data_IF_635167710418
#
_entry.id   IF_635167710418
#
_cell.length_a   1.000
_cell.length_b   1.000
_cell.length_c   1.000
_cell.angle_alpha   90.00
_cell.angle_beta   90.00
_cell.angle_gamma   90.00
#
_symmetry.space_group_name_H-M   'P 1'
#
loop_
_entity.id
_entity.type
_entity.pdbx_description
1 polymer ?
#
# COMPACT_ATOMS: atom_id res chain seq x y z
N UNK A 1 8.74 -23.98 4.36
CA UNK A 1 7.71 -23.06 5.00
C UNK A 1 7.95 -22.23 4.59
N UNK A 2 6.86 -21.47 3.91
CA UNK A 2 6.79 -20.05 2.96
C UNK A 2 7.51 -18.84 3.81
N UNK A 3 8.20 -18.15 3.87
CA UNK A 3 7.99 -17.59 5.39
C UNK A 3 7.19 -16.11 5.06
N UNK A 4 6.39 -15.77 6.19
CA UNK A 4 5.39 -14.70 6.22
C UNK A 4 6.07 -13.05 7.27
N UNK A 5 5.57 -12.56 6.32
CA UNK A 5 6.31 -11.08 7.00
C UNK A 5 4.83 -10.82 7.91
N UNK A 6 4.37 -10.94 9.25
CA UNK A 6 3.31 -9.95 10.16
C UNK A 6 3.66 -8.65 9.02
N UNK A 7 2.56 -8.13 9.06
CA UNK A 7 2.11 -7.13 8.45
C UNK A 7 0.87 -6.29 8.72
N UNK A 8 1.12 -4.98 9.34
CA UNK A 8 -0.01 -3.99 9.50
C UNK A 8 -0.21 -3.21 8.27
N UNK A 9 -1.34 -2.59 7.82
CA UNK A 9 -1.46 -1.75 6.57
C UNK A 9 -2.50 -0.59 7.30
N UNK A 10 -1.53 0.07 8.06
CA UNK A 10 -2.22 1.88 8.90
C UNK A 10 -2.42 2.48 7.67
N UNK A 11 -3.62 3.18 7.89
CA UNK A 11 -4.06 4.37 6.91
C UNK A 11 -4.01 5.22 8.03
N UNK A 12 -2.94 6.21 7.99
CA UNK A 12 -2.77 6.98 9.21
C UNK A 12 -3.33 8.26 9.22
N UNK A 13 -3.75 8.68 8.01
CA UNK A 13 -4.77 9.76 8.16
C UNK A 13 -5.49 9.64 6.51
N UNK A 14 -6.61 10.36 6.61
CA UNK A 14 -7.65 10.83 5.26
C UNK A 14 -7.18 11.95 4.14
N UNK A 15 -6.75 12.77 4.93
CA UNK A 15 -6.35 14.12 4.41
C UNK A 15 -4.77 13.76 3.14
N UNK A 16 -5.03 14.91 1.74
CA UNK A 16 -4.16 14.06 0.99
C UNK A 16 -4.56 15.90 0.32
N UNK A 17 -3.32 15.87 0.00
CA UNK A 17 -2.75 17.42 -0.92
C UNK A 17 -3.37 17.49 -2.61
N UNK A 18 -3.49 16.18 -2.66
CA UNK A 18 -3.97 15.69 -4.25
C UNK A 18 -4.86 15.17 -4.12
N UNK A 19 -6.15 15.79 -5.45
CA UNK A 19 -7.48 15.20 -5.52
C UNK A 19 -7.51 14.84 -6.93
N UNK A 20 -6.76 13.42 -7.12
CA UNK A 20 -6.54 12.65 -8.17
C UNK A 20 -8.05 11.85 -8.59
N UNK A 21 -8.47 12.42 -10.11
CA UNK A 21 -9.37 11.75 -10.32
C UNK A 21 -10.07 10.51 -10.21
N UNK A 22 -9.42 9.46 -9.87
CA UNK A 22 -8.98 8.19 -10.30
C UNK A 22 -9.14 7.67 -8.64
N UNK A 23 -9.12 8.44 -7.18
CA UNK A 23 -8.78 8.43 -6.60
C UNK A 23 -10.01 7.09 -5.76
N UNK A 24 -9.44 5.45 -5.37
CA UNK A 24 -10.40 4.85 -4.93
C UNK A 24 -11.37 5.27 -3.56
N UNK A 25 -10.24 6.42 -2.89
CA UNK A 25 -10.98 6.64 -1.19
C UNK A 25 -11.82 8.11 -1.79
N UNK A 26 -13.21 7.61 -0.97
CA UNK A 26 -13.98 8.58 -0.94
C UNK A 26 -13.83 9.45 -0.72
N UNK A 27 -14.64 11.29 -0.94
CA UNK A 27 -13.89 11.81 -0.30
C UNK A 27 -14.30 12.43 0.74
N UNK A 28 -15.58 11.49 1.52
CA UNK A 28 -16.13 11.45 2.73
C UNK A 28 -15.18 10.49 3.48
N UNK A 29 -14.05 9.91 3.46
CA UNK A 29 -13.15 9.41 3.94
C UNK A 29 -11.68 9.78 3.91
N UNK A 30 -11.82 10.71 2.61
CA UNK A 30 -10.57 11.51 2.79
C UNK A 30 -10.79 12.99 3.80
N UNK A 31 -11.17 12.75 4.78
CA UNK A 31 -11.15 13.56 5.83
C UNK A 31 -10.34 13.72 7.90
N UNK A 32 -10.21 14.28 7.98
CA UNK A 32 -9.27 13.99 9.35
C UNK A 32 -8.06 13.31 9.50
N UNK A 33 -7.45 13.40 11.00
CA UNK A 33 -6.62 12.85 11.51
C UNK A 33 -6.45 12.73 12.74
N UNK A 34 -5.51 11.65 13.32
CA UNK A 34 -5.68 11.05 14.74
C UNK A 34 -5.23 12.93 15.42
N UNK A 35 -5.50 12.83 16.64
CA UNK A 35 -4.63 13.32 17.39
C UNK A 35 -3.77 13.33 18.25
N UNK A 36 -2.65 13.86 18.27
CA UNK A 36 -1.38 13.39 19.23
C UNK A 36 -1.88 12.58 20.15
N UNK A 37 -2.78 12.61 21.15
CA UNK A 37 -3.14 11.18 22.06
C UNK A 37 -3.59 9.98 21.33
N UNK A 38 -3.58 10.00 20.51
CA UNK A 38 -4.47 8.78 19.33
C UNK A 38 -2.93 8.98 19.06
N UNK A 39 -2.20 8.93 18.15
CA UNK A 39 -1.39 8.87 17.91
C UNK A 39 -0.62 8.12 18.82
N UNK A 40 -0.21 8.40 19.95
CA UNK A 40 0.34 7.59 21.01
C UNK A 40 -0.32 6.37 21.82
N UNK A 41 -1.65 6.15 21.85
CA UNK A 41 -2.46 5.22 21.53
C UNK A 41 -1.92 3.92 20.35
N UNK A 42 -1.58 4.41 18.83
CA UNK A 42 -1.10 3.66 18.08
C UNK A 42 0.08 2.82 18.15
N UNK A 43 1.21 3.60 18.71
CA UNK A 43 2.33 3.78 19.25
C UNK A 43 2.38 2.41 20.57
N UNK A 44 1.55 2.73 21.40
CA UNK A 44 1.99 1.74 22.24
C UNK A 44 0.67 0.42 22.00
N UNK A 45 0.07 0.58 21.09
CA UNK A 45 -0.57 -0.44 20.53
C UNK A 45 0.88 -1.72 19.85
N UNK A 46 1.54 -0.33 19.22
CA UNK A 46 2.28 -1.16 17.98
C UNK A 46 3.30 -1.97 18.90
N UNK A 47 4.06 -1.55 19.98
CA UNK A 47 4.91 -1.75 21.43
C UNK A 47 4.58 -2.98 21.96
N UNK A 48 2.80 -3.36 21.66
CA UNK A 48 2.66 -4.28 22.28
C UNK A 48 3.05 -5.94 21.53
N UNK A 49 2.92 -5.63 20.48
CA UNK A 49 3.25 -6.99 19.50
C UNK A 49 4.04 -7.33 19.61
N UNK A 50 4.29 -8.86 19.65
CA UNK A 50 5.77 -9.54 19.72
C UNK A 50 6.13 -9.63 18.48
N UNK A 51 7.50 -9.73 18.10
CA UNK A 51 8.30 -10.23 16.84
C UNK A 51 8.63 -8.84 15.78
N UNK A 52 8.76 -9.25 14.76
CA UNK A 52 8.69 -8.17 14.10
C UNK A 52 7.87 -7.51 12.90
N UNK A 53 7.07 -6.71 13.31
CA UNK A 53 6.24 -6.95 12.53
C UNK A 53 6.76 -5.62 11.33
N UNK A 54 5.80 -5.24 10.07
CA UNK A 54 5.77 -4.09 9.10
C UNK A 54 4.77 -3.41 8.75
N UNK A 55 5.19 -2.48 9.67
CA UNK A 55 4.33 -1.25 9.82
C UNK A 55 3.88 -0.62 8.52
N UNK A 56 3.21 -0.96 7.49
CA UNK A 56 2.80 -0.49 6.32
C UNK A 56 1.85 0.74 6.41
N UNK A 57 2.62 2.12 5.96
CA UNK A 57 1.78 3.72 6.32
C UNK A 57 1.25 3.64 4.79
N UNK A 58 0.04 3.97 4.98
CA UNK A 58 -0.91 4.76 3.84
C UNK A 58 -2.16 5.85 4.26
N UNK A 59 -2.38 6.57 3.29
CA UNK A 59 -3.45 7.81 3.48
C UNK A 59 -4.17 8.00 2.94
N UNK A 60 -4.30 9.09 3.08
CA UNK A 60 -4.77 10.33 1.98
C UNK A 60 -3.00 10.64 1.36
N UNK A 61 -2.13 11.35 1.87
CA UNK A 61 -1.16 11.57 1.96
C UNK A 61 -0.36 11.81 3.06
N UNK A 62 0.66 10.53 3.81
CA UNK A 62 0.74 10.82 4.98
C UNK A 62 1.77 12.29 5.15
N UNK A 63 2.64 12.41 4.37
CA UNK A 63 3.18 13.65 4.58
C UNK A 63 2.67 14.83 4.53
N UNK A 64 1.30 15.15 4.06
CA UNK A 64 0.42 16.04 4.53
C UNK A 64 0.15 16.24 5.51
N UNK A 65 0.25 15.71 6.48
CA UNK A 65 -0.14 15.55 7.59
C UNK A 65 1.23 16.15 8.84
N UNK A 66 0.82 16.87 9.39
CA UNK A 66 2.07 17.46 10.44
C UNK A 66 2.41 16.16 11.72
N UNK A 67 1.88 15.76 11.93
CA UNK A 67 1.63 14.48 13.36
C UNK A 67 2.51 13.52 12.66
N UNK A 68 2.82 13.23 11.17
CA UNK A 68 3.32 11.92 10.47
C UNK A 68 5.05 12.23 10.83
N UNK A 69 5.37 13.43 10.35
CA UNK A 69 6.66 13.70 10.77
C UNK A 69 7.16 14.15 11.83
N UNK A 70 6.26 14.51 13.36
CA UNK A 70 6.62 15.42 13.96
C UNK A 70 6.28 14.07 14.92
N UNK A 71 5.71 13.09 15.11
CA UNK A 71 4.97 12.02 15.89
C UNK A 71 5.18 10.54 15.70
N UNK A 72 4.84 10.51 14.28
CA UNK A 72 4.42 8.75 13.87
C UNK A 72 5.83 8.44 13.56
N UNK A 73 6.50 9.36 12.75
CA UNK A 73 8.04 8.59 12.41
C UNK A 73 8.76 8.43 13.44
N UNK A 74 8.90 9.25 14.09
CA UNK A 74 9.81 9.00 15.54
C UNK A 74 9.52 8.12 16.55
N UNK A 75 8.17 7.77 16.64
CA UNK A 75 7.59 6.32 17.39
C UNK A 75 8.33 5.66 17.16
N UNK A 76 7.85 5.72 15.67
CA UNK A 76 7.91 4.28 14.87
C UNK A 76 9.66 3.85 14.62
N UNK A 77 10.22 4.64 15.06
CA UNK A 77 11.88 4.53 15.08
C UNK A 77 11.99 4.12 16.26
N UNK A 78 11.61 3.91 17.72
CA UNK A 78 11.26 3.51 18.64
C UNK A 78 11.91 2.57 18.44
N UNK A 79 10.72 1.71 17.94
CA UNK A 79 9.88 0.21 18.00
C UNK A 79 10.68 -0.77 17.48
N UNK A 80 10.88 -1.88 17.37
CA UNK A 80 11.41 -3.14 16.80
C UNK A 80 10.86 -3.49 15.42
N UNK A 81 10.21 -2.51 14.59
CA UNK A 81 9.19 -2.91 13.70
C UNK A 81 10.07 -2.48 12.56
N UNK A 82 9.87 -3.18 11.28
CA UNK A 82 9.92 -2.92 9.95
C UNK A 82 8.79 -1.76 9.94
N UNK A 83 9.14 -0.91 8.48
CA UNK A 83 8.02 0.39 8.48
C UNK A 83 8.62 0.47 6.83
N UNK A 84 6.98 0.55 6.25
CA UNK A 84 6.66 0.68 4.73
C UNK A 84 5.81 1.88 4.81
N UNK A 85 6.22 2.78 3.55
CA UNK A 85 5.45 3.98 3.18
C UNK A 85 5.31 3.93 1.78
N UNK A 86 3.53 4.17 1.34
CA UNK A 86 2.78 4.36 0.49
C UNK A 86 2.64 5.79 0.49
N UNK A 87 3.19 6.70 -0.81
CA UNK A 87 2.95 8.31 -0.74
C UNK A 87 3.03 8.55 -2.24
N UNK A 88 2.39 10.15 -2.39
CA UNK A 88 2.60 10.84 -3.67
C UNK A 88 3.65 11.75 -3.84
N UNK A 89 4.20 11.42 -2.75
CA UNK A 89 6.30 12.01 -2.61
C UNK A 89 5.82 13.47 -3.49
N UNK A 90 4.90 14.21 -2.81
CA UNK A 90 4.92 15.55 -2.59
C UNK A 90 5.96 16.31 -1.68
N UNK A 91 6.22 15.75 -0.86
CA UNK A 91 7.04 16.52 0.41
C UNK A 91 8.46 16.97 0.12
N UNK A 92 8.66 17.76 0.57
CA UNK A 92 10.33 18.50 0.35
C UNK A 92 11.19 17.16 -0.02
N UNK A 93 12.43 17.43 -0.77
CA UNK A 93 13.80 16.63 -0.58
C UNK A 93 14.12 16.67 0.86
N UNK A 94 14.20 17.82 1.86
CA UNK A 94 14.44 17.93 3.19
C UNK A 94 13.70 17.09 4.21
N UNK A 95 12.22 17.04 3.68
CA UNK A 95 11.24 16.58 4.27
C UNK A 95 11.37 14.75 4.34
N UNK A 96 11.86 14.60 3.43
CA UNK A 96 12.49 12.94 2.79
C UNK A 96 13.62 12.52 3.31
N UNK A 97 14.43 13.40 3.02
CA UNK A 97 16.01 12.67 3.62
C UNK A 97 15.61 13.16 5.25
N UNK A 98 14.91 13.95 5.99
CA UNK A 98 14.74 13.78 7.86
C UNK A 98 14.00 12.43 7.88
N UNK A 99 12.80 12.01 6.98
CA UNK A 99 12.11 10.51 7.31
C UNK A 99 13.29 9.74 7.03
N UNK A 100 14.26 9.50 5.99
CA UNK A 100 15.37 8.28 5.67
C UNK A 100 16.18 8.49 6.65
N UNK A 101 16.80 9.79 7.40
CA UNK A 101 17.93 9.63 8.61
C UNK A 101 17.10 9.10 9.98
N UNK A 102 15.73 9.25 10.26
CA UNK A 102 15.05 8.64 11.76
C UNK A 102 14.46 7.31 11.29
N UNK A 103 14.24 6.91 10.20
CA UNK A 103 13.86 5.01 9.97
C UNK A 103 15.36 4.61 9.48
N UNK A 104 16.27 4.83 9.16
CA UNK A 104 17.59 3.80 8.55
C UNK A 104 17.33 2.88 8.02
N UNK A 105 17.57 1.28 8.29
CA UNK A 105 17.73 0.28 7.86
C UNK A 105 16.35 -0.60 8.91
N UNK A 106 15.26 0.23 9.57
CA UNK A 106 13.92 0.02 9.33
C UNK A 106 12.94 -0.03 8.13
N UNK A 107 13.83 0.84 7.02
CA UNK A 107 12.92 1.07 5.56
C UNK A 107 12.83 -0.28 5.19
N UNK A 108 11.89 -1.01 5.16
CA UNK A 108 11.77 -1.93 3.87
C UNK A 108 11.14 -1.75 2.75
N UNK A 109 9.92 -0.97 2.19
CA UNK A 109 9.54 -0.48 1.60
C UNK A 109 9.51 0.91 1.33
N UNK A 110 9.66 1.55 0.16
CA UNK A 110 9.31 2.69 -0.06
C UNK A 110 8.03 2.52 -1.46
N UNK A 111 7.39 3.03 -1.44
CA UNK A 111 6.01 2.57 -2.53
C UNK A 111 6.15 4.54 -3.15
N UNK A 112 6.23 4.51 -3.89
CA UNK A 112 6.07 6.09 -4.77
C UNK A 112 5.23 6.06 -5.73
N UNK A 113 4.08 7.22 -5.74
CA UNK A 113 3.01 6.89 -6.86
C UNK A 113 3.14 8.56 -7.14
N UNK A 114 3.30 7.95 -8.23
CA UNK A 114 3.54 9.11 -9.95
C UNK A 114 2.22 9.40 -10.19
N UNK A 115 1.69 10.33 -10.23
CA UNK A 115 0.09 10.90 -10.32
C UNK A 115 0.20 12.05 -11.39
N UNK A 116 -0.03 11.82 -12.46
CA UNK A 116 0.47 12.49 -14.08
C UNK A 116 -0.42 13.53 -14.15
N UNK A 117 -1.17 13.85 -13.25
CA UNK A 117 -2.52 14.70 -13.27
C UNK A 117 -1.73 15.90 -11.96
N UNK A 118 -0.41 15.83 -11.50
CA UNK A 118 -0.11 16.76 -10.97
C UNK A 118 1.74 16.84 -11.15
N UNK A 119 2.30 16.50 -11.93
CA UNK A 119 3.39 16.44 -11.75
C UNK A 119 4.13 16.16 -13.29
N UNK A 120 5.40 16.64 -13.32
CA UNK A 120 5.64 16.08 -14.90
C UNK A 120 6.75 14.34 -14.83
N UNK A 121 6.56 13.80 -15.48
CA UNK A 121 7.36 12.51 -14.79
C UNK A 121 8.77 12.24 -14.91
N UNK A 122 9.54 13.14 -15.60
CA UNK A 122 11.41 13.34 -16.06
C UNK A 122 11.02 14.27 -14.37
N UNK A 123 10.51 15.00 -13.59
CA UNK A 123 10.70 16.01 -12.78
C UNK A 123 10.59 14.52 -11.21
N UNK A 124 9.22 13.93 -11.68
CA UNK A 124 9.38 13.02 -10.63
C UNK A 124 10.10 11.92 -10.29
N UNK A 125 10.96 11.04 -11.80
CA UNK A 125 11.95 10.19 -12.02
C UNK A 125 13.44 11.05 -11.17
N UNK A 126 13.41 11.95 -11.94
CA UNK A 126 14.66 13.05 -10.87
C UNK A 126 14.79 13.07 -9.60
N UNK A 127 13.72 13.61 -9.09
CA UNK A 127 13.72 13.51 -7.73
C UNK A 127 14.15 12.15 -6.78
N UNK A 128 12.78 10.77 -7.34
CA UNK A 128 12.90 9.69 -7.05
C UNK A 128 14.43 9.30 -7.03
N UNK A 129 15.31 9.20 -8.34
CA UNK A 129 16.46 9.06 -8.17
C UNK A 129 17.71 9.67 -7.21
N UNK A 130 17.58 10.88 -7.16
CA UNK A 130 17.99 11.57 -6.09
C UNK A 130 17.61 11.22 -4.34
N UNK A 131 16.51 10.75 -4.03
CA UNK A 131 16.12 10.05 -2.77
C UNK A 131 16.75 8.54 -2.87
N UNK A 132 16.98 7.86 -3.95
CA UNK A 132 17.53 6.67 -3.58
C UNK A 132 18.72 6.18 -3.38
N UNK A 133 19.27 7.53 -3.44
CA UNK A 133 20.67 7.67 -2.87
C UNK A 133 21.32 8.05 -1.46
N UNK A 134 19.74 8.06 -0.75
CA UNK A 134 20.18 7.69 0.83
C UNK A 134 19.29 6.50 1.42
N UNK A 135 18.57 5.92 0.22
CA UNK A 135 18.11 4.59 1.29
C UNK A 135 19.55 3.67 1.14
N UNK A 136 19.33 2.48 2.15
CA UNK A 136 19.90 1.49 2.58
C UNK A 136 19.37 0.40 1.57
N UNK A 137 20.81 -0.19 0.85
CA UNK A 137 20.53 -1.46 0.16
C UNK A 137 19.28 -2.46 0.18
N UNK A 138 19.36 -2.50 1.18
CA UNK A 138 17.60 -3.85 1.60
C UNK A 138 16.44 -3.04 1.44
N UNK A 139 16.52 -1.43 1.23
CA UNK A 139 15.12 -0.70 1.05
C UNK A 139 14.66 -0.96 -0.56
N UNK A 140 13.30 -1.63 -0.61
CA UNK A 140 12.88 -1.45 -1.84
C UNK A 140 11.72 -0.08 -2.22
N UNK A 141 12.55 0.17 -2.98
CA UNK A 141 12.29 1.21 -4.12
C UNK A 141 11.14 1.38 -5.15
N UNK A 142 10.05 1.51 -5.12
CA UNK A 142 9.03 1.46 -5.81
C UNK A 142 8.11 2.58 -6.71
N UNK A 143 8.09 3.00 -7.90
CA UNK A 143 7.10 4.04 -8.50
C UNK A 143 6.24 3.06 -8.81
N UNK A 144 4.70 3.16 -8.57
CA UNK A 144 3.34 2.96 -8.42
C UNK A 144 3.02 3.87 -9.88
N UNK A 145 2.35 3.64 -10.71
CA UNK A 145 1.31 4.08 -11.25
C UNK A 145 -0.02 3.67 -11.90
N UNK A 146 -1.27 4.50 -11.32
CA UNK A 146 -2.31 4.03 -11.98
C UNK A 146 -2.47 4.17 -13.59
N UNK A 147 -3.09 2.70 -14.25
CA UNK A 147 -3.37 2.92 -15.55
C UNK A 147 -4.60 3.54 -15.68
N UNK A 148 -4.49 4.93 -16.19
CA UNK A 148 -5.84 5.68 -16.86
C UNK A 148 -5.85 5.48 -17.76
N UNK A 149 -7.11 5.29 -18.23
CA UNK A 149 -7.48 5.33 -19.66
C UNK A 149 -6.48 6.34 -20.06
N UNK A 150 -7.32 7.34 -20.04
CA UNK A 150 -6.68 8.69 -20.92
C UNK A 150 -5.03 8.84 -20.49
N UNK A 151 -4.20 8.22 -20.27
CA UNK A 151 -2.84 8.62 -20.38
C UNK A 151 -2.30 7.74 -20.51
N UNK A 152 -2.88 5.56 -21.12
CA UNK A 152 -2.25 5.11 -21.00
C UNK A 152 -1.03 4.94 -22.31
N UNK A 153 -0.95 5.75 -23.41
CA UNK A 153 -0.19 5.84 -24.31
C UNK A 153 1.07 6.50 -23.68
N UNK A 154 0.98 7.04 -23.32
CA UNK A 154 2.09 7.82 -22.40
C UNK A 154 3.24 7.41 -21.47
N UNK A 155 1.92 6.25 -20.90
CA UNK A 155 3.12 4.97 -19.65
C UNK A 155 3.86 3.94 -20.07
N UNK A 156 3.98 3.92 -21.23
CA UNK A 156 4.83 3.50 -22.06
C UNK A 156 6.72 3.79 -22.23
N UNK A 157 6.35 5.51 -22.78
CA UNK A 157 7.68 6.44 -22.51
C UNK A 157 8.14 6.94 -20.32
N UNK A 158 6.98 7.02 -19.98
CA UNK A 158 6.74 6.19 -18.28
C UNK A 158 7.69 5.88 -18.33
N UNK A 159 7.07 4.41 -18.60
CA UNK A 159 7.95 3.20 -18.09
C UNK A 159 9.09 3.19 -18.77
N UNK A 160 9.56 3.44 -19.98
CA UNK A 160 10.85 3.25 -20.23
C UNK A 160 11.85 4.29 -19.71
N UNK A 161 11.52 5.98 -19.19
CA UNK A 161 12.36 6.30 -18.09
C UNK A 161 12.51 6.06 -16.69
N UNK A 162 11.60 5.17 -16.23
CA UNK A 162 11.60 4.73 -14.82
C UNK A 162 12.68 4.00 -15.07
N UNK A 163 12.60 2.80 -15.87
CA UNK A 163 13.60 1.87 -16.32
C UNK A 163 15.12 2.21 -16.20
N UNK A 164 15.00 3.39 -17.71
CA UNK A 164 16.55 3.53 -17.51
C UNK A 164 17.15 4.18 -16.45
N UNK A 165 16.44 4.73 -15.50
CA UNK A 165 17.19 5.50 -14.17
C UNK A 165 17.33 4.06 -13.52
N UNK A 166 17.55 2.83 -13.73
CA UNK A 166 17.44 1.89 -13.08
C UNK A 166 16.42 1.79 -11.43
N UNK A 167 15.13 2.39 -11.93
CA UNK A 167 14.22 2.26 -10.95
C UNK A 167 13.16 1.05 -11.52
N UNK A 168 12.66 0.37 -10.09
CA UNK A 168 11.52 -0.41 -10.29
C UNK A 168 10.22 0.49 -10.55
N UNK A 169 9.55 0.14 -11.87
CA UNK A 169 8.26 0.46 -12.39
C UNK A 169 7.24 -0.79 -12.13
N UNK A 170 5.84 0.16 -11.37
CA UNK A 170 4.91 -1.18 -10.87
C UNK A 170 3.26 -0.63 -11.79
N UNK A 171 3.02 -0.82 -12.90
CA UNK A 171 1.90 -0.98 -13.22
C UNK A 171 0.80 -1.27 -12.28
N UNK A 172 -0.31 -0.26 -11.84
CA UNK A 172 -0.84 -0.60 -10.79
C UNK A 172 -2.84 -0.34 -12.46
N UNK A 173 -3.56 -1.97 -12.19
CA UNK A 173 -5.14 -1.46 -13.01
C UNK A 173 -5.60 -0.81 -11.95
N UNK A 174 -6.43 0.33 -12.77
CA UNK A 174 -7.37 0.90 -12.14
C UNK A 174 -8.61 0.58 -11.91
N UNK A 175 -8.73 0.69 -10.30
CA UNK A 175 -9.66 -0.50 -9.45
C UNK A 175 -10.99 0.74 -9.25
N UNK A 176 -11.99 0.51 -9.18
CA UNK A 176 -13.74 1.31 -9.04
C UNK A 176 -14.03 0.56 -7.81
N UNK A 177 -15.62 1.44 -7.31
CA UNK A 177 -15.75 0.90 -6.14
C UNK A 177 -16.52 -0.43 -6.25
N UNK A 178 -16.65 -1.17 -7.47
CA UNK A 178 -17.45 -2.18 -8.05
C UNK A 178 -16.45 -3.54 -8.23
N UNK A 179 -15.18 -2.93 -8.56
CA UNK A 179 -13.79 -3.81 -8.73
C UNK A 179 -12.27 -3.50 -9.78
N UNK A 180 -12.64 -3.59 -10.77
CA UNK A 180 -11.36 -3.38 -11.51
C UNK A 180 -12.31 -2.73 -12.89
N UNK A 181 -11.75 -1.45 -13.48
CA UNK A 181 -12.04 -0.82 -14.40
C UNK A 181 -12.33 -1.48 -15.53
N UNK A 182 -13.40 -1.53 -16.64
CA UNK A 182 -13.26 -1.75 -17.79
C UNK A 182 -12.98 -1.27 -18.46
N UNK A 183 -11.73 -1.70 -19.16
CA UNK A 183 -10.72 -0.85 -20.40
C UNK A 183 -11.05 -1.48 -22.00
N UNK A 184 -11.46 -0.31 -22.51
CA UNK A 184 -11.67 -1.07 -24.51
C UNK A 184 -11.11 -1.92 -24.73
N UNK A 185 -11.39 -1.80 -25.99
CA UNK A 185 -10.21 -3.19 -26.97
C UNK A 185 -8.81 -2.65 -27.33
N UNK A 186 -8.54 -1.00 -27.44
CA UNK A 186 -7.50 -0.40 -27.54
C UNK A 186 -6.89 -0.26 -26.44
N UNK A 187 -7.23 0.01 -25.07
CA UNK A 187 -6.59 0.49 -24.02
C UNK A 187 -6.14 -1.24 -23.76
N UNK A 188 -6.82 -2.30 -23.67
CA UNK A 188 -6.33 -3.77 -23.00
C UNK A 188 -5.20 -3.94 -23.80
N UNK A 189 -4.84 -3.48 -24.99
CA UNK A 189 -2.93 -3.71 -25.49
C UNK A 189 -2.02 -2.99 -25.05
N UNK A 190 -2.90 -2.00 -24.58
CA UNK A 190 -1.51 -1.08 -24.03
C UNK A 190 -1.56 -1.49 -22.60
N UNK A 191 -2.62 -2.09 -22.11
CA UNK A 191 -2.42 -2.44 -20.29
C UNK A 191 -1.84 -3.99 -20.28
N UNK A 192 -1.56 -4.51 -21.46
CA UNK A 192 -1.13 -6.28 -21.52
C UNK A 192 0.84 -5.36 -22.05
N UNK A 193 0.87 -4.64 -22.67
CA UNK A 193 2.48 -4.05 -22.72
C UNK A 193 2.56 -3.76 -21.33
N UNK A 194 2.29 -2.70 -20.69
CA UNK A 194 2.27 -2.32 -19.46
C UNK A 194 2.51 -3.57 -18.22
N UNK A 195 1.82 -3.89 -18.19
CA UNK A 195 1.94 -5.68 -17.35
C UNK A 195 2.30 -6.66 -17.40
N UNK A 196 1.87 -6.94 -18.86
CA UNK A 196 2.10 -8.09 -19.26
C UNK A 196 0.98 -9.13 -18.97
N UNK A 197 -0.18 -8.40 -18.44
CA UNK A 197 -1.34 -9.66 -18.56
C UNK A 197 -2.70 -9.03 -19.03
N UNK A 198 -3.05 -9.82 -19.49
CA UNK A 198 -3.97 -9.95 -20.20
C UNK A 198 -5.86 -9.42 -19.03
N UNK A 199 -5.96 -7.90 -19.11
CA UNK A 199 -6.83 -7.36 -18.44
C UNK A 199 -8.62 -8.01 -18.52
N UNK A 200 -8.66 -8.46 -19.46
CA UNK A 200 -10.20 -8.99 -19.72
C UNK A 200 -10.37 -10.55 -19.03
N UNK A 201 -9.28 -11.17 -18.84
CA UNK A 201 -9.59 -12.19 -17.26
C UNK A 201 -9.78 -12.16 -16.53
N UNK A 202 -10.59 -12.91 -15.63
CA UNK A 202 -11.32 -12.11 -14.10
C UNK A 202 -10.28 -12.69 -13.45
N UNK A 203 -9.47 -13.25 -13.79
CA UNK A 203 -8.00 -13.63 -12.99
C UNK A 203 -7.06 -13.10 -13.30
N UNK A 204 -6.76 -12.24 -14.87
CA UNK A 204 -5.25 -11.89 -14.75
C UNK A 204 -5.79 -10.01 -14.44
N UNK A 205 -7.19 -9.75 -14.36
CA UNK A 205 -7.51 -8.55 -13.95
C UNK A 205 -6.87 -8.05 -12.36
N UNK A 206 -6.39 -9.22 -11.36
CA UNK A 206 -6.67 -8.41 -10.68
C UNK A 206 -6.41 -8.75 -9.38
N UNK A 207 -7.31 -9.53 -9.44
CA UNK A 207 -7.13 -9.89 -8.20
C UNK A 207 -7.60 -11.61 -8.07
N UNK A 208 -6.83 -12.18 -7.68
CA UNK A 208 -6.76 -13.68 -8.19
C UNK A 208 -7.74 -14.42 -6.81
N UNK A 209 -9.03 -15.30 -7.36
CA UNK A 209 -9.76 -15.75 -6.35
C UNK A 209 -8.51 -16.57 -5.71
N UNK A 210 -8.82 -16.10 -3.94
CA UNK A 210 -8.13 -17.13 -2.71
C UNK A 210 -9.13 -18.11 -2.15
N UNK A 211 -10.41 -17.91 -2.79
CA UNK A 211 -11.51 -18.90 -2.19
C UNK A 211 -10.88 -19.89 -1.74
N UNK A 212 -10.93 -20.43 -0.43
CA UNK A 212 -10.36 -22.08 0.04
C UNK A 212 -9.46 -21.88 0.34
N UNK A 213 -8.16 -21.16 0.07
CA UNK A 213 -7.05 -21.26 0.83
C UNK A 213 -6.90 -20.85 2.08
N UNK A 214 -5.79 -21.53 2.51
CA UNK A 214 -5.82 -21.03 4.16
C UNK A 214 -5.28 -19.45 4.14
N UNK A 215 -5.77 -18.53 5.10
CA UNK A 215 -5.57 -17.11 4.87
C UNK A 215 -5.27 -16.60 6.52
N UNK A 216 -3.89 -16.16 6.52
CA UNK A 216 -3.42 -15.81 7.86
C UNK A 216 -4.11 -14.26 8.19
N UNK A 217 -4.96 -13.60 7.28
CA UNK A 217 -5.16 -12.33 7.39
C UNK A 217 -6.18 -12.43 9.05
N UNK A 218 -5.86 -11.66 9.98
CA UNK A 218 -5.89 -11.36 11.48
C UNK A 218 -5.52 -12.20 11.95
N UNK A 219 -4.67 -12.35 11.50
CA UNK A 219 -3.42 -13.34 12.42
C UNK A 219 -2.16 -12.76 12.39
N UNK A 220 -1.66 -12.46 11.60
CA UNK A 220 -0.06 -11.61 11.26
C UNK A 220 -0.57 -11.06 10.18
N UNK A 221 -1.39 -10.57 9.77
CA UNK A 221 -1.80 -9.27 9.10
C UNK A 221 -3.44 -9.04 8.86
N UNK A 222 -2.90 -7.78 9.39
CA UNK A 222 -4.40 -6.52 9.53
C UNK A 222 -4.23 -5.01 8.72
N UNK A 223 -5.63 -4.77 8.53
CA UNK A 223 -5.54 -3.54 8.09
C UNK A 223 -5.91 -2.42 9.27
N UNK A 224 -5.59 -0.91 9.33
CA UNK A 224 -6.25 -0.19 10.26
C UNK A 224 -6.06 1.02 9.87
N UNK A 225 -7.30 1.62 10.36
CA UNK A 225 -7.58 3.13 10.00
C UNK A 225 -7.05 3.81 11.08
N UNK A 226 -7.24 5.47 10.35
CA UNK A 226 -7.23 6.45 11.15
C UNK A 226 -7.76 6.93 12.59
N UNK A 227 -9.22 6.33 12.39
CA UNK A 227 -9.88 5.99 13.86
C UNK A 227 -9.73 4.92 14.38
N UNK A 228 -8.63 4.10 14.36
CA UNK A 228 -8.26 2.86 15.14
C UNK A 228 -9.03 1.74 14.86
N UNK A 229 -9.58 1.54 13.92
CA UNK A 229 -10.41 0.17 13.60
C UNK A 229 -9.59 -0.56 12.74
N UNK A 230 -9.59 -1.79 13.78
CA UNK A 230 -9.05 -2.83 13.06
C UNK A 230 -10.11 -4.01 12.44
N UNK A 231 -8.99 -4.65 10.90
CA UNK A 231 -9.97 -5.28 10.29
C UNK A 231 -8.98 -6.30 10.12
N UNK A 232 -9.39 -7.83 9.65
CA UNK A 232 -8.73 -8.79 9.33
C UNK A 232 -7.96 -8.54 8.24
N UNK A 233 -9.01 -8.19 6.90
CA UNK A 233 -8.08 -7.32 5.62
C UNK A 233 -8.92 -6.65 5.07
N UNK A 234 -8.57 -6.08 3.80
CA UNK A 234 -8.70 -4.73 2.89
C UNK A 234 -10.57 -4.96 2.56
N UNK A 235 -10.36 -6.51 1.91
CA UNK A 235 -11.74 -6.99 1.58
C UNK A 235 -13.22 -7.01 2.47
N UNK A 236 -12.37 -7.96 3.47
CA UNK A 236 -13.22 -7.82 4.66
C UNK A 236 -14.00 -6.37 5.31
N UNK A 237 -12.84 -5.69 5.18
CA UNK A 237 -13.68 -4.29 5.42
C UNK A 237 -14.31 -3.65 4.53
N UNK A 238 -14.12 -3.84 3.53
CA UNK A 238 -15.43 -3.50 2.48
C UNK A 238 -16.72 -4.26 2.09
N UNK A 239 -16.96 -5.16 2.76
CA UNK A 239 -18.01 -5.85 3.25
C UNK A 239 -18.29 -5.66 4.71
N UNK A 240 -17.61 -5.11 5.28
CA UNK A 240 -18.40 -4.55 6.91
C UNK A 240 -17.91 -6.33 7.66
N UNK A 241 -17.37 -6.86 7.30
CA UNK A 241 -16.90 -7.95 8.18
C UNK A 241 -15.65 -8.23 8.45
N UNK A 242 -15.17 -9.18 9.66
CA UNK A 242 -13.45 -9.64 10.01
C UNK A 242 -13.48 -7.84 10.67
N UNK A 243 -14.17 -7.30 11.40
CA UNK A 243 -13.64 -6.25 12.18
C UNK A 243 -13.13 -7.00 13.39
N UNK A 244 -11.69 -6.37 14.08
CA UNK A 244 -10.79 -7.15 15.32
C UNK A 244 -11.25 -6.53 16.35
N UNK A 245 -11.76 -5.15 16.51
CA UNK A 245 -12.04 -4.46 17.14
C UNK A 245 -11.22 -2.54 17.26
N UNK A 246 -10.69 -1.87 18.08
CA UNK A 246 -10.20 -0.35 18.24
C UNK A 246 -9.17 -0.17 18.49
N UNK A 247 -7.88 0.17 18.32
CA UNK A 247 -6.81 0.68 18.97
C UNK A 247 -7.38 1.69 19.83
N UNK A 248 -8.53 2.48 19.74
CA UNK A 248 -8.30 3.81 20.74
C UNK A 248 -9.26 3.45 21.74
N UNK A 249 -9.74 2.15 21.92
CA UNK A 249 -10.36 1.67 22.77
C UNK A 249 -9.63 0.46 23.54
N UNK A 250 -8.54 0.29 23.17
CA UNK A 250 -8.02 -1.05 23.42
C UNK A 250 -9.09 -2.36 23.46
N UNK A 251 -9.69 -2.40 22.38
CA UNK A 251 -10.31 -3.51 22.03
C UNK A 251 -9.65 -4.40 20.92
N UNK A 252 -8.86 -4.14 20.64
CA UNK A 252 -8.02 -5.60 19.02
C UNK A 252 -7.94 -6.62 19.54
N UNK A 253 -9.04 -7.48 19.13
CA UNK A 253 -8.27 -8.77 19.37
C UNK A 253 -7.84 -9.74 17.86
N UNK A 254 -6.46 -9.76 17.94
CA UNK A 254 -6.31 -10.54 17.03
C UNK A 254 -6.87 -11.99 16.81
N UNK A 255 -7.16 -12.88 15.96
CA UNK A 255 -6.99 -14.07 15.63
C UNK A 255 -6.27 -15.36 16.21
N UNK A 256 -6.22 -16.46 16.60
CA UNK A 256 -5.49 -16.83 17.04
C UNK A 256 -4.86 -17.96 15.79
N UNK A 257 -5.80 -18.25 15.03
CA UNK A 257 -5.29 -19.51 14.07
C UNK A 257 -6.07 -18.75 12.41
N UNK A 258 -5.00 -19.21 11.15
CA UNK A 258 -5.57 -18.57 9.99
C UNK A 258 -7.15 -19.33 9.65
N UNK A 259 -7.69 -19.00 8.82
CA UNK A 259 -9.15 -19.57 8.31
C UNK A 259 -8.98 -19.64 6.95
N UNK A 260 -9.93 -20.46 6.34
CA UNK A 260 -9.56 -20.35 4.62
C UNK A 260 -10.21 -18.88 4.30
N UNK A 261 -10.17 -18.53 3.12
CA UNK A 261 -10.53 -17.32 2.26
C UNK A 261 -12.06 -17.73 2.12
N UNK A 262 -13.01 -16.68 2.22
CA UNK A 262 -14.21 -16.78 1.83
C UNK A 262 -14.40 -16.16 0.49
N UNK A 263 -13.60 -15.00 0.21
CA UNK A 263 -13.42 -13.75 -1.34
C UNK A 263 -13.36 -14.75 -2.15
N UNK A 264 -13.95 -14.24 -3.32
CA UNK A 264 -13.82 -14.48 -4.57
C UNK A 264 -12.84 -13.93 -5.45
N UNK A 265 -12.18 -12.32 -5.00
CA UNK A 265 -12.01 -11.28 -5.61
C UNK A 265 -10.83 -10.91 -4.11
N UNK A 266 -9.48 -11.04 -3.74
CA UNK A 266 -8.69 -10.60 -3.23
C UNK A 266 -7.89 -9.29 -4.17
N UNK A 267 -8.38 -8.19 -3.95
CA UNK A 267 -7.62 -6.98 -4.89
C UNK A 267 -6.85 -6.65 -3.81
N UNK A 268 -6.22 -6.81 -2.81
CA UNK A 268 -5.02 -6.39 -2.22
C UNK A 268 -3.54 -7.45 -2.59
N UNK A 269 -2.37 -6.73 -3.06
CA UNK A 269 -1.67 -7.96 -3.34
C UNK A 269 -0.66 -7.68 -2.37
N UNK A 270 -0.75 -7.56 -0.68
CA UNK A 270 0.06 -7.43 0.28
C UNK A 270 -0.45 -8.57 0.64
N UNK A 271 -1.05 -9.10 1.30
CA UNK A 271 -1.18 -10.33 1.79
C UNK A 271 -0.64 -11.63 0.94
N UNK A 272 -0.76 -11.60 -0.33
CA UNK A 272 -0.24 -13.02 -1.51
C UNK A 272 1.68 -12.14 -1.13
N UNK A 273 2.05 -11.32 -1.24
CA UNK A 273 3.17 -10.74 -1.19
C UNK A 273 3.67 -10.90 -0.08
N UNK A 274 3.20 -10.88 1.32
CA UNK A 274 3.73 -11.42 2.73
C UNK A 274 3.92 -12.64 2.96
N UNK A 275 3.36 -13.66 2.24
CA UNK A 275 3.37 -15.35 2.66
C UNK A 275 2.00 -15.08 3.35
N UNK A 276 0.73 -14.35 3.25
CA UNK A 276 0.04 -14.44 3.87
C UNK A 276 -1.30 -15.67 3.59
N UNK A 277 -0.86 -16.31 2.21
CA UNK A 277 -2.23 -16.94 1.43
C UNK A 277 -1.17 -18.09 0.96
N UNK A 278 -1.90 -19.21 1.87
CA UNK A 278 -1.07 -20.63 1.37
C UNK A 278 -1.07 -21.09 0.40
N UNK A 279 -0.40 -21.64 -0.62
CA UNK A 279 -0.64 -21.43 -2.36
C UNK A 279 -0.61 -21.04 -2.93
N UNK A 280 -0.73 -19.36 -2.96
CA UNK A 280 -1.21 -18.41 -3.30
C UNK A 280 0.08 -18.43 -4.75
N UNK A 281 0.95 -19.01 -4.33
CA UNK A 281 2.19 -18.85 -5.40
C UNK A 281 2.08 -19.97 -6.19
N UNK A 282 0.90 -21.09 -6.16
CA UNK A 282 0.48 -22.05 -7.56
C UNK A 282 -0.84 -21.79 -8.32
N UNK A 283 -1.34 -20.65 -7.48
CA UNK A 283 -2.56 -20.02 -8.74
C UNK A 283 -1.32 -19.81 -9.81
N UNK A 284 -1.96 -20.92 -10.96
CA UNK A 284 -1.62 -20.06 -12.37
C UNK A 284 -2.77 -19.53 -12.73
N UNK A 285 -2.68 -17.88 -13.56
CA UNK A 285 -3.70 -17.72 -14.13
C UNK A 285 -3.74 -18.43 -15.30
N UNK A 286 -4.91 -19.00 -15.77
CA UNK A 286 -4.96 -19.59 -17.29
C UNK A 286 -5.36 -18.52 -17.86
N UNK A 287 -5.01 -18.47 -19.39
CA UNK A 287 -4.79 -17.37 -19.66
C UNK A 287 -6.72 -17.60 -20.94
#
# INVERSE_FOLDING_TARGET
>A
MLFRQPTIEWQTNGICNYDCSYCIQSKKFRQGYPSEEEIEKFLEFFATLQGNWEIKMSGGEPFAFKGFMDKIVPGLALLPHKVSVLTNFSAPLTVLRRFVDLLGDKLSVVSVSLHLEYVQAADFVEKVSCFREWLAPTTSLVINNVLVPNTLANLLEVKSLVEQAGLKYFPQIMKTKHGVFSYNLEDKDLVIQLTGKNPSSKQANLAPSYRGLLCWTGVEYFVLDQKGNAWSCRTAKRFQEGYLGNVLTDTVKLKTAPSACKYDICPCTVPATRGMIEGSNKIVYED
#
